data_IF_225402532530
#
_entry.id   IF_225402532530
#
_cell.length_a   1.000
_cell.length_b   1.000
_cell.length_c   1.000
_cell.angle_alpha   90.00
_cell.angle_beta   90.00
_cell.angle_gamma   90.00
#
_symmetry.space_group_name_H-M   'P 1'
#
loop_
_entity.id
_entity.type
_entity.pdbx_description
1 polymer ?
#
# COMPACT_ATOMS: atom_id res chain seq x y z
N UNK A 1 -12.73 18.36 -12.64
CA UNK A 1 -13.61 17.50 -12.28
C UNK A 1 -12.66 16.46 -11.23
N UNK A 2 -12.77 16.26 -10.03
CA UNK A 2 -12.16 15.57 -9.36
C UNK A 2 -12.49 13.97 -9.94
N UNK A 3 -11.49 13.02 -10.63
CA UNK A 3 -12.04 11.99 -10.71
C UNK A 3 -10.78 11.19 -9.95
N UNK A 4 -10.63 11.44 -8.33
CA UNK A 4 -10.22 10.07 -7.49
C UNK A 4 -11.51 10.15 -6.85
N UNK A 5 -12.06 8.77 -7.93
CA UNK A 5 -13.18 7.89 -7.51
C UNK A 5 -12.60 7.05 -6.19
N UNK A 6 -13.10 7.68 -4.85
CA UNK A 6 -12.28 6.66 -3.90
C UNK A 6 -12.94 5.05 -3.82
N UNK A 7 -11.83 4.27 -4.02
CA UNK A 7 -11.75 2.61 -4.11
C UNK A 7 -12.08 2.72 -2.59
N UNK A 8 -13.37 2.20 -2.05
CA UNK A 8 -14.08 1.99 -1.17
C UNK A 8 -13.85 0.44 -1.00
N UNK A 9 -12.42 0.44 -0.19
CA UNK A 9 -12.58 -1.16 -0.03
C UNK A 9 -13.14 -1.42 1.49
N UNK A 10 -13.96 -2.13 1.53
CA UNK A 10 -14.80 -2.39 2.85
C UNK A 10 -13.85 -2.74 3.66
N UNK A 11 -13.48 -2.24 5.02
CA UNK A 11 -12.72 -2.49 6.04
C UNK A 11 -12.08 -3.94 6.20
N UNK A 12 -13.28 -4.93 6.50
CA UNK A 12 -12.70 -6.33 6.55
C UNK A 12 -12.34 -7.23 5.40
N UNK A 13 -12.18 -6.70 4.13
CA UNK A 13 -11.79 -7.24 2.70
C UNK A 13 -10.77 -6.69 2.84
N UNK A 14 -9.99 -8.42 2.20
CA UNK A 14 -8.98 -8.36 1.66
C UNK A 14 -8.67 -7.67 0.35
N UNK A 15 -7.82 -6.79 0.28
CA UNK A 15 -7.20 -6.03 -1.12
C UNK A 15 -5.93 -6.99 -1.84
N UNK A 16 -6.44 -7.77 -2.52
CA UNK A 16 -4.93 -8.65 -3.25
C UNK A 16 -4.21 -7.91 -4.27
N UNK A 17 -3.22 -9.01 -4.51
CA UNK A 17 -2.40 -8.11 -5.33
C UNK A 17 -2.76 -8.47 -6.87
N UNK A 18 -4.30 -9.29 -7.15
CA UNK A 18 -4.86 -9.23 -8.65
C UNK A 18 -5.37 -7.99 -8.68
N UNK A 19 -6.14 -7.07 -7.39
CA UNK A 19 -6.93 -6.10 -7.52
C UNK A 19 -6.17 -4.84 -7.79
N UNK A 20 -4.82 -4.70 -6.66
CA UNK A 20 -3.96 -3.72 -7.69
C UNK A 20 -3.26 -3.77 -8.64
N UNK A 21 -3.35 -4.88 -9.36
CA UNK A 21 -2.41 -5.13 -10.71
C UNK A 21 -4.22 -4.45 -11.78
N UNK A 22 -5.16 -4.82 -11.41
CA UNK A 22 -6.25 -4.47 -12.26
C UNK A 22 -6.17 -2.73 -12.38
N UNK A 23 -6.05 -2.39 -11.03
CA UNK A 23 -6.09 -1.04 -10.26
C UNK A 23 -4.98 0.16 -11.41
N UNK A 24 -3.66 -0.69 -11.05
CA UNK A 24 -2.66 -0.24 -11.82
C UNK A 24 -2.86 0.01 -13.39
N UNK A 25 -3.18 -0.90 -13.87
CA UNK A 25 -3.10 -1.01 -15.56
C UNK A 25 -4.65 -0.03 -15.77
N UNK A 26 -5.47 0.56 -15.16
CA UNK A 26 -6.31 1.60 -15.24
C UNK A 26 -5.76 2.65 -15.20
N UNK A 27 -5.12 2.82 -14.15
CA UNK A 27 -4.38 4.38 -13.57
C UNK A 27 -3.48 4.63 -14.76
N UNK A 28 -2.50 3.83 -15.12
CA UNK A 28 -1.52 4.11 -16.08
C UNK A 28 -1.84 4.16 -17.55
N UNK A 29 -3.11 3.76 -18.07
CA UNK A 29 -3.66 3.90 -19.15
C UNK A 29 -4.37 5.32 -18.52
N UNK A 30 -5.38 5.61 -17.86
CA UNK A 30 -5.52 7.09 -17.49
C UNK A 30 -4.14 8.25 -17.57
N UNK A 31 -3.29 7.94 -16.80
CA UNK A 31 -1.87 8.92 -17.16
C UNK A 31 -1.10 9.08 -18.37
N UNK A 32 -1.32 8.20 -18.95
CA UNK A 32 -0.89 8.43 -20.25
C UNK A 32 -1.60 8.79 -21.33
N UNK A 33 -2.78 8.56 -21.42
CA UNK A 33 -3.66 9.67 -22.08
C UNK A 33 -3.49 11.13 -21.45
N UNK A 34 -3.01 11.50 -20.79
CA UNK A 34 -2.70 12.99 -20.95
C UNK A 34 -1.15 13.09 -21.37
N UNK A 35 -0.43 12.35 -21.65
CA UNK A 35 1.09 12.58 -21.76
C UNK A 35 1.98 12.50 -20.85
N UNK A 36 1.35 12.48 -19.35
CA UNK A 36 2.20 12.26 -18.66
C UNK A 36 2.96 10.72 -18.03
N UNK A 37 4.35 11.11 -17.04
CA UNK A 37 4.66 9.56 -16.83
C UNK A 37 4.16 9.07 -15.37
N UNK A 38 3.69 7.74 -15.67
CA UNK A 38 3.42 6.77 -14.68
C UNK A 38 4.08 6.36 -13.29
N UNK A 39 4.24 7.08 -12.49
CA UNK A 39 5.42 6.49 -11.28
C UNK A 39 4.25 5.87 -9.77
N UNK A 40 4.98 4.20 -9.96
CA UNK A 40 4.55 3.66 -8.86
C UNK A 40 5.09 3.24 -7.98
N UNK A 41 4.43 4.05 -6.55
CA UNK A 41 5.15 3.83 -5.39
C UNK A 41 4.89 2.66 -3.99
N UNK A 42 5.40 2.40 -3.80
CA UNK A 42 4.87 0.81 -3.02
C UNK A 42 6.14 0.57 -1.70
N UNK A 43 6.05 -0.42 -0.93
CA UNK A 43 6.41 -1.22 -0.03
C UNK A 43 6.40 -2.59 -0.19
N UNK A 44 5.38 -2.91 -0.52
CA UNK A 44 4.72 -4.39 -1.03
C UNK A 44 5.47 -4.95 -2.30
N UNK A 45 6.66 -5.47 -2.06
CA UNK A 45 7.22 -6.24 -3.36
C UNK A 45 6.47 -7.54 -4.43
N UNK A 46 5.27 -8.55 -3.39
CA UNK A 46 5.01 -9.23 -3.67
C UNK A 46 3.52 -8.69 -4.93
N UNK A 47 3.04 -7.18 -4.76
CA UNK A 47 2.67 -6.53 -5.24
C UNK A 47 3.06 -5.94 -6.94
N UNK A 48 4.23 -5.95 -6.77
CA UNK A 48 4.90 -5.37 -7.64
C UNK A 48 5.43 -6.38 -8.77
N UNK A 49 6.04 -7.78 -8.20
CA UNK A 49 6.02 -9.02 -8.18
C UNK A 49 4.77 -9.63 -9.49
N UNK A 50 3.39 -9.98 -9.20
CA UNK A 50 2.52 -10.38 -9.77
C UNK A 50 2.04 -9.27 -10.84
N UNK A 51 2.70 -7.79 -10.39
CA UNK A 51 1.93 -7.09 -11.48
C UNK A 51 3.16 -7.05 -12.73
N UNK A 52 4.51 -7.28 -12.28
CA UNK A 52 5.63 -7.08 -13.71
C UNK A 52 6.02 -8.90 -14.51
N UNK A 53 5.67 -9.54 -13.08
CA UNK A 53 5.99 -11.08 -14.15
C UNK A 53 5.16 -11.88 -14.21
N UNK A 54 3.57 -11.87 -13.93
CA UNK A 54 2.47 -12.48 -14.28
C UNK A 54 2.23 -11.93 -16.23
N UNK A 55 2.00 -13.05 -16.30
CA UNK A 55 2.19 -13.46 -18.00
C UNK A 55 0.58 -12.74 -18.21
N UNK A 56 -0.39 -12.74 -17.63
CA UNK A 56 -1.88 -12.30 -18.39
C UNK A 56 -1.99 -10.31 -17.92
N UNK A 57 -0.56 -9.25 -17.56
CA UNK A 57 -0.52 -8.18 -17.47
C UNK A 57 0.56 -8.05 -18.58
N UNK A 58 1.17 -8.83 -19.34
CA UNK A 58 1.76 -8.49 -19.89
C UNK A 58 3.08 -7.35 -20.13
N UNK A 59 3.29 -6.88 -18.71
CA UNK A 59 3.88 -5.63 -18.10
C UNK A 59 5.08 -5.40 -18.73
N UNK A 60 5.68 -6.08 -18.91
CA UNK A 60 7.34 -5.90 -19.50
C UNK A 60 7.15 -5.33 -21.17
N UNK A 61 5.60 -6.06 -21.65
CA UNK A 61 6.16 -6.02 -23.03
C UNK A 61 5.28 -4.65 -23.47
N UNK A 62 3.85 -4.05 -22.41
CA UNK A 62 3.87 -2.89 -22.64
C UNK A 62 4.42 -1.38 -22.14
N UNK A 63 5.26 -1.69 -21.00
CA UNK A 63 5.87 -0.25 -20.97
C UNK A 63 7.27 -0.72 -20.90
N UNK A 64 7.75 0.48 -21.24
CA UNK A 64 9.30 0.89 -20.63
C UNK A 64 9.46 1.12 -19.14
N UNK A 65 10.11 0.44 -18.60
CA UNK A 65 10.14 0.17 -16.96
C UNK A 65 10.81 0.64 -16.26
N UNK A 66 11.60 1.58 -15.42
CA UNK A 66 12.87 2.13 -14.44
C UNK A 66 12.33 1.76 -13.37
N UNK A 67 13.14 1.00 -12.64
CA UNK A 67 12.92 0.15 -11.03
C UNK A 67 14.07 1.11 -10.45
N UNK A 68 13.52 2.19 -9.30
CA UNK A 68 14.57 2.54 -8.26
C UNK A 68 14.42 1.93 -7.07
N UNK A 69 15.54 1.25 -6.60
CA UNK A 69 15.97 1.18 -5.13
C UNK A 69 16.49 1.80 -4.41
N UNK A 70 15.74 2.31 -3.22
CA UNK A 70 16.23 3.36 -2.52
C UNK A 70 16.55 2.41 -1.03
N UNK A 71 18.21 2.19 -0.84
CA UNK A 71 18.75 1.36 0.15
C UNK A 71 19.35 2.52 1.27
N UNK A 72 19.09 1.68 2.27
CA UNK A 72 19.81 2.85 3.86
C UNK A 72 20.74 1.60 4.51
N UNK A 73 21.54 1.95 5.65
CA UNK A 73 22.35 1.43 6.46
C UNK A 73 21.23 0.90 7.45
N UNK A 74 21.14 -0.20 7.89
CA UNK A 74 20.03 -0.98 8.91
C UNK A 74 19.68 -0.03 9.74
N UNK A 75 21.32 0.52 10.79
CA UNK A 75 21.15 1.30 11.41
C UNK A 75 20.44 2.72 11.75
N UNK A 76 20.79 3.18 10.39
CA UNK A 76 19.72 4.62 9.89
C UNK A 76 18.45 4.34 9.91
N UNK A 77 18.22 2.95 9.40
CA UNK A 77 16.77 2.86 8.86
C UNK A 77 16.05 2.35 10.64
N UNK A 78 16.30 1.73 11.18
CA UNK A 78 15.85 1.21 12.20
C UNK A 78 15.68 2.56 13.25
N UNK A 79 16.48 3.64 13.78
CA UNK A 79 16.61 4.89 14.21
C UNK A 79 15.70 5.54 13.43
N UNK A 80 15.05 5.94 12.74
CA UNK A 80 14.16 6.67 11.56
C UNK A 80 12.54 5.92 11.93
N UNK A 81 12.85 4.61 11.94
CA UNK A 81 11.27 3.80 12.42
C UNK A 81 10.76 3.90 13.49
N UNK A 82 12.00 3.95 14.30
CA UNK A 82 11.79 4.24 15.94
C UNK A 82 11.29 5.62 16.37
N UNK A 83 11.61 6.58 15.24
CA UNK A 83 11.26 8.08 15.36
C UNK A 83 9.98 8.32 15.41
N UNK A 84 9.88 7.56 13.96
CA UNK A 84 8.58 7.58 12.95
C UNK A 84 7.44 7.07 13.97
N UNK A 85 7.92 5.95 14.87
CA UNK A 85 6.49 5.50 15.63
C UNK A 85 6.44 6.67 16.76
N UNK A 86 7.02 6.75 17.46
CA UNK A 86 7.23 7.81 18.77
C UNK A 86 6.08 9.16 17.51
N UNK A 87 6.56 9.96 16.71
CA UNK A 87 5.83 10.14 16.05
C UNK A 87 4.72 10.31 15.72
N UNK A 88 4.30 9.23 15.21
CA UNK A 88 2.94 8.64 14.84
C UNK A 88 1.97 8.23 16.25
N UNK A 89 2.43 8.04 17.21
CA UNK A 89 1.59 7.98 18.85
C UNK A 89 1.71 9.24 19.26
N UNK A 90 2.34 10.17 19.60
CA UNK A 90 2.17 11.75 19.51
C UNK A 90 1.17 12.48 18.64
N UNK A 91 1.01 11.75 17.47
CA UNK A 91 -0.11 12.53 16.01
C UNK A 91 -1.45 11.49 16.45
N UNK A 92 -2.04 11.00 17.45
CA UNK A 92 -3.02 9.95 17.72
C UNK A 92 -3.24 8.61 16.92
N UNK A 93 -2.11 8.21 17.14
CA UNK A 93 -2.26 6.86 16.47
C UNK A 93 -3.15 6.04 17.24
N UNK A 94 -3.23 6.20 18.46
CA UNK A 94 -3.71 5.24 19.46
C UNK A 94 -5.57 5.65 19.49
N UNK A 95 -5.52 6.77 19.04
CA UNK A 95 -7.04 7.15 19.09
C UNK A 95 -7.78 6.50 17.80
N UNK A 96 -6.59 6.77 16.35
CA UNK A 96 -7.28 6.47 15.44
C UNK A 96 -7.13 4.66 15.32
N UNK A 97 -6.52 4.05 16.18
CA UNK A 97 -6.83 2.60 15.88
C UNK A 97 -8.04 2.23 16.82
N UNK A 98 -8.64 2.83 17.94
CA UNK A 98 -9.35 2.91 19.23
C UNK A 98 -10.90 3.13 18.05
N UNK A 99 -11.07 4.16 16.93
CA UNK A 99 -11.83 3.78 16.07
C UNK A 99 -12.44 2.57 15.80
N UNK A 100 -11.11 1.39 15.22
CA UNK A 100 -11.95 0.65 14.27
C UNK A 100 -11.82 -0.88 15.24
N UNK A 101 -11.78 -0.77 16.71
CA UNK A 101 -11.89 -1.95 18.05
C UNK A 101 -13.19 -2.36 17.38
N UNK A 102 -12.64 -3.16 17.32
CA UNK A 102 -14.08 -4.94 16.65
C UNK A 102 -13.75 -5.83 18.07
N UNK A 103 -14.84 -5.82 19.17
CA UNK A 103 -14.79 -6.59 20.15
C UNK A 103 -14.70 -8.52 19.25
N UNK A 104 -13.58 -9.03 19.61
CA UNK A 104 -13.03 -10.31 19.32
C UNK A 104 -12.29 -10.18 17.22
N UNK A 105 -11.98 -9.19 17.31
CA UNK A 105 -11.47 -8.78 16.08
C UNK A 105 -10.74 -10.06 15.49
N UNK A 106 -10.72 -10.51 14.03
CA UNK A 106 -10.03 -11.33 13.28
C UNK A 106 -9.11 -10.28 12.73
N UNK A 107 -8.08 -10.82 13.40
CA UNK A 107 -6.74 -9.76 12.50
C UNK A 107 -5.59 -10.43 11.61
N UNK A 108 -6.64 -11.64 10.85
CA UNK A 108 -6.19 -12.08 9.61
C UNK A 108 -6.49 -11.51 8.48
N UNK A 109 -7.46 -10.81 8.41
CA UNK A 109 -8.12 -9.72 7.10
C UNK A 109 -7.91 -8.89 7.25
N UNK A 110 -8.17 -8.30 6.03
CA UNK A 110 -8.14 -6.49 5.46
C UNK A 110 -7.30 -5.88 6.58
N UNK A 111 -7.80 -4.75 7.24
CA UNK A 111 -7.06 -3.27 7.25
C UNK A 111 -6.61 -3.55 8.66
N UNK A 112 -6.87 -4.94 9.28
CA UNK A 112 -7.30 -5.46 11.13
C UNK A 112 -5.70 -6.00 11.12
N UNK A 113 -4.95 -6.49 10.01
CA UNK A 113 -3.44 -7.02 9.57
C UNK A 113 -2.36 -5.72 9.88
N UNK A 114 -2.75 -4.76 10.00
CA UNK A 114 -2.07 -3.41 9.85
C UNK A 114 -0.94 -3.53 10.97
N UNK A 115 0.33 -3.51 10.87
CA UNK A 115 1.40 -3.26 12.36
C UNK A 115 0.36 -2.37 13.45
N UNK A 116 0.75 -2.22 13.70
CA UNK A 116 0.30 -1.59 15.23
C UNK A 116 -1.64 -1.86 15.71
N UNK A 117 -2.21 -1.94 14.87
CA UNK A 117 -3.67 -2.69 15.42
C UNK A 117 -3.31 -3.73 16.18
N UNK A 118 -2.63 -5.23 15.98
CA UNK A 118 -2.95 -6.04 16.86
C UNK A 118 -2.11 -5.53 18.62
N UNK A 119 -1.22 -4.88 18.29
CA UNK A 119 -0.52 -4.33 19.15
C UNK A 119 -0.83 -3.19 20.29
N UNK A 120 -2.06 -2.22 19.73
CA UNK A 120 -2.60 -1.38 20.30
C UNK A 120 -4.02 -1.92 21.40
N UNK A 121 -4.17 -2.88 20.55
CA UNK A 121 -5.36 -3.78 20.86
C UNK A 121 -5.18 -5.19 22.34
N UNK A 122 -4.90 -4.03 23.44
CA UNK A 122 -4.69 -5.02 24.69
C UNK A 122 -5.14 -4.35 25.82
#
# INVERSE_FOLDING_TARGET
>A
MNAFSEIETKPDSDFTAEDFCLHVVVYIQKILKTQRVSIIVGGSNSYIEKLVEDPMFMFKYKYDSCFIWIDVEQSVLNRRVDMRVDQMVNTRLVEEVRQFFIIDADYTNGIQRFIGVPEIDI
#
